data_IF_642418075848
#
_entry.id   IF_642418075848
#
_cell.length_a   1.000
_cell.length_b   1.000
_cell.length_c   1.000
_cell.angle_alpha   90.00
_cell.angle_beta   90.00
_cell.angle_gamma   90.00
#
_symmetry.space_group_name_H-M   'P 1'
#
loop_
_entity.id
_entity.type
_entity.pdbx_description
1 polymer ?
#
# COMPACT_ATOMS: atom_id res chain seq x y z
N UNK A 1 -16.69 -1.38 -28.13
CA UNK A 1 -16.14 -1.37 -26.79
C UNK A 1 -14.43 -1.76 -26.69
N UNK A 2 -13.74 -0.75 -26.29
CA UNK A 2 -12.42 -0.63 -26.42
C UNK A 2 -11.63 -1.50 -25.87
N UNK A 3 -10.56 -2.20 -25.40
CA UNK A 3 -9.72 -3.23 -25.53
C UNK A 3 -8.75 -2.76 -24.04
N UNK A 4 -8.93 -1.85 -23.99
CA UNK A 4 -8.07 -0.77 -23.09
C UNK A 4 -8.61 -0.50 -21.54
N UNK A 5 -10.12 -0.70 -22.01
CA UNK A 5 -11.29 -0.06 -20.62
C UNK A 5 -11.08 -1.85 -20.14
N UNK A 6 -10.93 -2.88 -20.57
CA UNK A 6 -10.97 -4.45 -20.08
C UNK A 6 -9.59 -4.47 -19.21
N UNK A 7 -8.64 -3.92 -20.42
CA UNK A 7 -7.56 -4.26 -19.27
C UNK A 7 -6.36 -3.33 -18.06
N UNK A 8 -7.56 -1.75 -18.10
CA UNK A 8 -7.48 -0.95 -16.68
C UNK A 8 -8.11 -1.73 -15.86
N UNK A 9 -8.96 -2.25 -15.96
CA UNK A 9 -9.49 -2.55 -14.58
C UNK A 9 -9.57 -4.38 -14.23
N UNK A 10 -8.56 -4.96 -15.24
CA UNK A 10 -7.65 -6.19 -15.12
C UNK A 10 -6.41 -5.71 -13.98
N UNK A 11 -5.76 -4.51 -14.33
CA UNK A 11 -4.92 -3.63 -13.70
C UNK A 11 -4.84 -3.05 -12.20
N UNK A 12 -6.05 -2.95 -12.37
CA UNK A 12 -6.61 -2.06 -10.75
C UNK A 12 -7.06 -3.71 -10.13
N UNK A 13 -7.36 -4.31 -10.46
CA UNK A 13 -8.27 -5.59 -9.57
C UNK A 13 -6.12 -6.59 -9.38
N UNK A 14 -5.60 -6.49 -10.42
CA UNK A 14 -3.98 -6.99 -9.79
C UNK A 14 -3.28 -6.45 -8.51
N UNK A 15 -3.45 -5.12 -9.07
CA UNK A 15 -2.86 -3.99 -7.96
C UNK A 15 -3.81 -4.07 -6.19
N UNK A 16 -5.00 -4.48 -6.65
CA UNK A 16 -5.88 -4.85 -5.14
C UNK A 16 -5.76 -6.41 -4.65
N UNK A 17 -5.21 -7.04 -5.25
CA UNK A 17 -5.19 -8.47 -5.27
C UNK A 17 -3.57 -8.58 -4.53
N UNK A 18 -2.60 -7.57 -5.37
CA UNK A 18 -1.01 -7.74 -4.31
C UNK A 18 -1.19 -6.84 -3.70
N UNK A 19 -2.38 -5.73 -3.14
CA UNK A 19 -2.10 -5.43 -2.16
C UNK A 19 -2.99 -6.06 -0.86
N UNK A 20 -4.07 -6.76 -1.26
CA UNK A 20 -4.73 -7.75 -0.08
C UNK A 20 -3.37 -8.74 0.38
N UNK A 21 -2.48 -9.62 -0.70
CA UNK A 21 -1.13 -10.17 -0.41
C UNK A 21 -0.48 -10.02 0.52
N UNK A 22 -0.27 -8.48 -0.07
CA UNK A 22 1.32 -8.30 1.24
C UNK A 22 0.40 -7.63 2.54
N UNK A 23 -0.37 -7.55 2.71
CA UNK A 23 -1.11 -7.50 4.06
C UNK A 23 -1.51 -8.73 4.80
N UNK A 24 -1.76 -9.98 4.24
CA UNK A 24 -1.62 -11.22 4.86
C UNK A 24 -0.24 -11.70 4.95
N UNK A 25 0.68 -11.05 4.47
CA UNK A 25 2.11 -11.48 4.82
C UNK A 25 2.24 -10.73 5.74
N UNK A 26 2.46 -9.69 5.98
CA UNK A 26 2.66 -8.61 7.23
C UNK A 26 2.15 -9.13 8.32
N UNK A 27 0.45 -9.53 8.18
CA UNK A 27 -0.13 -10.76 9.26
C UNK A 27 0.24 -11.49 9.99
N UNK A 28 1.25 -12.27 9.03
CA UNK A 28 1.66 -13.53 9.08
C UNK A 28 3.39 -13.23 9.82
N UNK A 29 3.89 -12.43 9.76
CA UNK A 29 4.62 -11.79 9.54
C UNK A 29 5.04 -11.50 11.63
N UNK A 30 3.68 -10.56 11.40
CA UNK A 30 3.43 -10.05 12.90
C UNK A 30 3.57 -10.99 13.73
N UNK A 31 2.61 -12.39 13.30
CA UNK A 31 2.52 -13.11 14.35
C UNK A 31 4.03 -14.32 14.91
N UNK A 32 4.71 -13.96 13.77
CA UNK A 32 6.20 -14.36 14.12
C UNK A 32 7.01 -13.57 14.79
N UNK A 33 6.79 -12.28 15.25
CA UNK A 33 7.05 -11.36 15.94
C UNK A 33 8.73 -10.92 15.20
N UNK A 34 7.68 -10.54 14.28
CA UNK A 34 8.69 -9.21 13.23
C UNK A 34 8.86 -8.23 14.25
N UNK A 35 9.62 -7.52 14.09
CA UNK A 35 9.94 -5.53 14.11
C UNK A 35 9.27 -5.19 13.85
N UNK A 36 8.26 -4.13 14.31
CA UNK A 36 7.80 -3.18 14.19
C UNK A 36 7.74 -2.36 12.96
N UNK A 37 9.26 -1.82 13.99
CA UNK A 37 9.74 -0.92 12.34
C UNK A 37 10.12 -1.64 11.14
N UNK A 38 10.64 -2.56 10.75
CA UNK A 38 10.61 -3.61 10.09
C UNK A 38 9.26 -4.07 9.18
N UNK A 39 8.28 -4.03 9.75
CA UNK A 39 6.62 -4.13 9.15
C UNK A 39 6.23 -2.73 8.97
N UNK A 40 6.63 -1.96 9.28
CA UNK A 40 6.14 -0.14 8.42
C UNK A 40 6.64 -0.09 7.73
N UNK A 41 8.21 -0.62 7.46
CA UNK A 41 9.24 -0.22 6.53
C UNK A 41 8.57 -1.03 5.14
N UNK A 42 8.41 -1.96 5.03
CA UNK A 42 7.99 -3.17 4.50
C UNK A 42 6.62 -2.45 3.74
N UNK A 43 5.32 -2.35 4.56
CA UNK A 43 4.29 -1.27 4.24
C UNK A 43 3.81 -0.76 3.48
N UNK A 44 4.91 0.45 3.67
CA UNK A 44 6.00 2.08 2.95
C UNK A 44 5.99 1.65 1.94
N UNK A 45 7.03 0.32 1.16
CA UNK A 45 7.83 0.17 0.36
C UNK A 45 6.82 -0.77 -0.24
N UNK A 46 5.82 -1.75 0.10
CA UNK A 46 4.95 -2.02 -0.77
C UNK A 46 4.27 -1.20 -1.68
N UNK A 47 3.68 -0.49 -0.37
CA UNK A 47 2.54 0.66 -1.40
C UNK A 47 3.58 1.55 -2.06
N UNK A 48 4.62 1.93 -2.20
CA UNK A 48 5.29 2.66 -3.04
C UNK A 48 5.53 2.09 -4.30
N UNK A 49 5.80 0.62 -4.42
CA UNK A 49 5.78 -0.25 -5.43
C UNK A 49 4.85 -0.35 -6.19
N UNK A 50 3.48 -0.62 -5.47
CA UNK A 50 2.14 -0.03 -5.81
C UNK A 50 1.89 0.32 -6.68
N UNK A 51 2.08 2.23 -6.49
CA UNK A 51 2.37 3.55 -6.98
C UNK A 51 2.85 3.99 -7.89
N UNK A 52 4.14 3.16 -8.15
CA UNK A 52 4.70 3.02 -9.34
C UNK A 52 4.12 2.47 -10.51
N UNK A 53 3.97 1.14 -10.03
CA UNK A 53 3.19 0.11 -11.13
C UNK A 53 2.13 0.90 -11.89
N UNK A 54 1.38 1.52 -10.74
CA UNK A 54 -0.11 2.07 -11.23
C UNK A 54 0.62 3.26 -11.96
N UNK A 55 1.04 4.02 -11.27
CA UNK A 55 1.35 4.81 -13.00
C UNK A 55 1.97 4.31 -14.04
N UNK A 56 2.89 3.71 -13.75
CA UNK A 56 3.53 3.20 -15.28
C UNK A 56 2.15 2.40 -15.74
N UNK A 57 1.04 2.13 -15.45
CA UNK A 57 -0.10 1.32 -15.99
C UNK A 57 -0.97 2.65 -16.62
N UNK A 58 -0.65 3.69 -16.70
CA UNK A 58 -1.01 5.05 -16.45
C UNK A 58 -2.97 5.40 -15.91
N UNK A 59 -2.54 4.18 -14.93
CA UNK A 59 -3.87 4.77 -13.75
C UNK A 59 -3.60 5.61 -12.87
N UNK A 60 -4.02 6.72 -12.22
CA UNK A 60 -3.90 7.36 -10.86
C UNK A 60 -3.58 7.05 -10.25
N UNK A 61 -2.97 7.37 -8.74
CA UNK A 61 -2.75 6.69 -8.02
C UNK A 61 -3.48 6.35 -6.84
N UNK A 62 -4.18 5.04 -6.41
CA UNK A 62 -5.18 4.36 -5.46
C UNK A 62 -4.66 5.62 -4.33
N UNK A 63 -6.19 6.82 -3.89
CA UNK A 63 -5.94 7.34 -2.96
C UNK A 63 -5.67 6.93 -2.25
N UNK A 64 -5.15 7.27 -0.86
CA UNK A 64 -4.91 6.52 0.35
C UNK A 64 -5.82 6.44 0.88
N UNK A 65 -6.40 5.57 1.38
CA UNK A 65 -7.66 4.79 2.57
C UNK A 65 -7.00 5.56 3.66
N UNK A 66 -8.50 6.20 4.10
CA UNK A 66 -8.15 7.52 5.06
C UNK A 66 -7.75 6.81 6.36
N UNK A 67 -6.76 5.63 6.47
CA UNK A 67 -6.46 5.27 7.89
C UNK A 67 -5.37 5.16 7.80
N UNK A 68 -4.61 5.91 6.97
CA UNK A 68 -2.91 6.46 7.75
C UNK A 68 -3.07 7.69 7.85
N UNK A 69 -3.61 8.57 8.26
CA UNK A 69 -3.54 9.38 9.00
C UNK A 69 -2.24 9.57 10.23
N UNK A 70 -0.86 9.56 9.22
CA UNK A 70 -0.10 9.80 10.11
C UNK A 70 0.48 10.44 11.03
N UNK A 71 -0.21 10.61 11.77
CA UNK A 71 0.12 11.11 13.09
C UNK A 71 1.59 12.00 13.19
N UNK A 72 2.29 13.26 12.99
CA UNK A 72 3.80 12.83 13.23
C UNK A 72 3.98 13.05 14.63
N UNK A 73 5.09 12.01 15.25
CA UNK A 73 5.00 11.72 16.86
C UNK A 73 6.87 12.60 16.05
N UNK A 74 7.15 12.99 16.79
CA UNK A 74 6.91 14.15 18.72
C UNK A 74 6.68 15.44 19.06
N UNK A 75 5.31 15.77 19.06
CA UNK A 75 5.53 16.71 20.23
C UNK A 75 4.86 16.67 20.93
N UNK A 76 6.07 16.20 21.85
CA UNK A 76 6.23 15.79 22.91
C UNK A 76 7.58 17.45 23.36
N UNK A 77 6.74 18.49 23.98
CA UNK A 77 7.05 19.55 24.48
C UNK A 77 6.27 20.76 24.79
N UNK A 78 5.88 20.93 26.59
CA UNK A 78 5.75 21.51 27.25
C UNK A 78 4.49 22.84 26.80
N UNK A 79 3.54 23.05 27.55
CA UNK A 79 3.06 23.57 29.35
C UNK A 79 2.17 23.10 30.03
#
# INVERSE_FOLDING_TARGET
>A
MSVEILFQEDIKHILQAAERASQASATQAEALAANVESLRAYRRGFRAALTVVALACGLSPLAPQADEEILPWPAATRR
#
